data_IF_994012655715
#
_entry.id   IF_994012655715
#
_cell.length_a   1.000
_cell.length_b   1.000
_cell.length_c   1.000
_cell.angle_alpha   90.00
_cell.angle_beta   90.00
_cell.angle_gamma   90.00
#
_symmetry.space_group_name_H-M   'P 1'
#
loop_
_entity.id
_entity.type
_entity.pdbx_description
1 polymer ?
#
# COMPACT_ATOMS: atom_id res chain seq x y z
N UNK A 1 4.55 -22.23 -12.08
CA UNK A 1 5.35 -22.05 -11.10
C UNK A 1 6.93 -22.17 -11.16
N UNK A 2 7.11 -23.66 -11.63
CA UNK A 2 8.83 -23.86 -11.90
C UNK A 2 9.40 -22.69 -12.92
N UNK A 3 9.00 -22.85 -13.82
CA UNK A 3 9.02 -21.33 -15.00
C UNK A 3 9.28 -19.75 -14.68
N UNK A 4 8.46 -19.76 -13.95
CA UNK A 4 8.36 -18.43 -13.35
C UNK A 4 9.41 -18.44 -12.39
N UNK A 5 9.72 -19.12 -11.54
CA UNK A 5 11.04 -19.47 -10.50
C UNK A 5 11.95 -19.26 -11.14
N UNK A 6 12.60 -20.53 -12.05
CA UNK A 6 13.60 -20.07 -13.02
C UNK A 6 14.17 -19.02 -13.43
N UNK A 7 12.52 -17.80 -14.35
CA UNK A 7 12.75 -16.62 -14.87
C UNK A 7 13.58 -15.86 -14.51
N UNK A 8 12.79 -15.87 -12.92
CA UNK A 8 13.16 -14.73 -11.87
C UNK A 8 14.83 -15.08 -11.45
N UNK A 9 15.18 -16.26 -11.24
CA UNK A 9 16.60 -16.74 -11.39
C UNK A 9 17.36 -16.09 -11.86
N UNK A 10 17.61 -16.24 -13.38
CA UNK A 10 18.27 -15.56 -14.41
C UNK A 10 18.09 -13.87 -14.63
N UNK A 11 17.10 -13.06 -13.75
CA UNK A 11 16.69 -12.08 -14.30
C UNK A 11 17.56 -11.35 -12.59
N UNK A 12 17.73 -12.13 -11.72
CA UNK A 12 18.35 -12.21 -10.46
C UNK A 12 19.83 -11.88 -10.54
N UNK A 13 20.51 -12.91 -11.26
CA UNK A 13 21.91 -13.52 -11.97
C UNK A 13 22.01 -12.28 -12.83
N UNK A 14 21.65 -11.55 -13.90
CA UNK A 14 21.14 -10.17 -14.59
C UNK A 14 21.79 -9.05 -14.05
N UNK A 15 20.95 -8.86 -13.24
CA UNK A 15 20.40 -7.35 -11.94
C UNK A 15 21.95 -7.79 -11.11
N UNK A 16 22.44 -9.07 -9.95
CA UNK A 16 23.63 -9.01 -9.70
C UNK A 16 24.62 -8.81 -10.94
N UNK A 17 24.79 -9.39 -11.78
CA UNK A 17 26.06 -9.16 -12.83
C UNK A 17 26.19 -7.56 -13.25
N UNK A 18 24.80 -7.28 -13.58
CA UNK A 18 25.20 -5.59 -14.07
C UNK A 18 24.99 -4.63 -13.43
N UNK A 19 24.59 -4.49 -12.24
CA UNK A 19 24.35 -3.49 -11.10
C UNK A 19 25.43 -3.70 -9.77
N UNK A 20 25.85 -2.50 -9.38
CA UNK A 20 26.63 -2.23 -8.43
C UNK A 20 25.67 -1.94 -6.74
N UNK A 21 25.32 -2.79 -6.62
CA UNK A 21 25.07 -3.21 -4.85
C UNK A 21 26.11 -2.30 -4.37
N UNK A 22 26.83 -2.47 -3.79
CA UNK A 22 27.78 -2.00 -3.23
C UNK A 22 28.14 -0.14 -3.28
N UNK A 23 27.61 -0.17 -4.38
CA UNK A 23 27.77 1.61 -4.53
C UNK A 23 26.05 2.12 -4.45
N UNK A 24 24.93 1.48 -4.35
CA UNK A 24 24.17 1.51 -3.59
C UNK A 24 24.05 1.86 -2.23
N UNK A 25 24.31 0.66 -1.84
CA UNK A 25 24.34 0.73 0.12
C UNK A 25 25.17 1.85 0.25
N UNK A 26 26.28 2.45 -0.21
CA UNK A 26 27.81 3.24 0.22
C UNK A 26 27.22 4.93 -0.40
N UNK A 27 26.39 5.07 -1.44
CA UNK A 27 26.44 6.54 -2.11
C UNK A 27 25.19 6.67 -2.71
N UNK A 28 24.42 6.02 -2.49
CA UNK A 28 22.84 5.49 -2.81
C UNK A 28 22.34 5.66 -4.27
N UNK A 29 23.77 5.33 -5.23
CA UNK A 29 23.80 5.91 -5.97
C UNK A 29 23.61 4.38 -7.33
N UNK A 30 23.00 4.22 -8.25
CA UNK A 30 22.37 3.26 -9.11
C UNK A 30 23.47 3.62 -10.53
N UNK A 31 24.63 2.41 -10.63
CA UNK A 31 25.54 2.40 -11.60
C UNK A 31 25.71 1.08 -11.90
N UNK A 32 26.10 0.75 -13.04
CA UNK A 32 26.72 -0.39 -13.88
C UNK A 32 27.60 -0.65 -13.14
N UNK A 33 28.17 -2.20 -12.69
CA UNK A 33 29.10 -2.39 -12.24
C UNK A 33 30.27 -2.53 -13.27
N UNK A 34 31.71 -2.26 -12.63
CA UNK A 34 33.50 -1.76 -13.20
C UNK A 34 33.55 -3.16 -14.16
N UNK A 35 33.27 -4.04 -13.41
CA UNK A 35 34.05 -5.27 -14.28
C UNK A 35 33.26 -5.90 -15.42
N UNK A 36 32.42 -5.24 -15.65
CA UNK A 36 31.64 -5.78 -17.17
C UNK A 36 32.58 -5.79 -17.95
N UNK A 37 33.70 -4.70 -18.25
CA UNK A 37 34.33 -4.12 -19.36
C UNK A 37 35.46 -3.51 -18.61
N UNK A 38 36.84 -3.95 -19.79
CA UNK A 38 37.87 -3.62 -19.04
C UNK A 38 38.05 -1.52 -19.02
N UNK A 39 37.33 -1.16 -19.95
CA UNK A 39 37.52 -0.12 -20.23
C UNK A 39 36.09 0.70 -19.25
N UNK A 40 35.40 -0.17 -18.07
CA UNK A 40 34.82 0.82 -17.38
C UNK A 40 35.09 0.50 -15.81
N UNK A 41 36.17 -0.74 -15.81
CA UNK A 41 36.50 -1.14 -14.85
C UNK A 41 37.84 0.17 -14.60
N UNK A 42 38.85 0.39 -15.82
CA UNK A 42 39.90 1.78 -16.28
C UNK A 42 39.34 3.18 -15.50
N UNK A 43 37.90 3.21 -16.07
CA UNK A 43 36.85 4.63 -16.03
C UNK A 43 36.98 4.43 -14.75
N UNK A 44 36.01 3.23 -13.90
CA UNK A 44 35.96 3.61 -12.37
C UNK A 44 36.79 3.75 -11.62
N UNK A 45 38.59 3.05 -11.89
CA UNK A 45 39.57 3.41 -11.30
C UNK A 45 40.00 4.95 -10.86
N UNK A 46 39.68 5.86 -12.01
CA UNK A 46 40.11 6.94 -12.30
C UNK A 46 38.97 7.59 -11.58
N UNK A 47 37.67 7.57 -11.74
CA UNK A 47 36.64 8.13 -10.65
C UNK A 47 36.68 7.98 -9.14
N UNK A 48 37.17 6.81 -8.74
CA UNK A 48 37.30 5.90 -7.50
C UNK A 48 38.61 6.81 -6.96
N UNK A 49 39.83 6.80 -7.69
CA UNK A 49 40.87 7.62 -7.38
C UNK A 49 40.92 8.59 -6.80
N UNK A 50 39.60 9.76 -7.96
CA UNK A 50 39.81 11.29 -7.63
C UNK A 50 38.12 11.48 -6.42
N UNK A 51 37.78 10.28 -6.45
CA UNK A 51 37.04 10.31 -4.93
C UNK A 51 37.88 9.90 -3.60
N UNK A 52 38.87 9.68 -3.64
CA UNK A 52 39.76 8.84 -2.51
C UNK A 52 40.33 10.13 -2.11
N UNK A 53 40.95 11.11 -3.59
CA UNK A 53 41.57 12.24 -3.47
C UNK A 53 40.78 13.70 -2.57
N UNK A 54 39.28 13.20 -2.91
CA UNK A 54 38.44 14.05 -2.13
C UNK A 54 38.42 14.13 -0.60
N UNK A 55 38.05 12.62 -0.37
CA UNK A 55 38.14 12.45 1.27
C UNK A 55 39.24 12.68 1.90
N UNK A 56 40.70 12.57 1.09
CA UNK A 56 41.72 13.00 1.66
C UNK A 56 42.12 14.50 2.08
N UNK A 57 41.41 15.41 1.16
CA UNK A 57 41.29 16.86 1.26
C UNK A 57 40.38 17.37 2.01
N UNK A 58 38.91 16.75 2.09
CA UNK A 58 38.25 16.29 3.38
C UNK A 58 38.69 16.41 4.97
N UNK A 59 39.43 15.45 4.74
CA UNK A 59 40.23 15.18 6.32
C UNK A 59 41.31 16.29 6.89
N UNK A 60 42.36 16.54 5.83
CA UNK A 60 43.22 17.76 6.25
C UNK A 60 42.54 18.98 6.37
N UNK A 61 41.17 19.38 5.68
CA UNK A 61 40.64 20.52 6.11
C UNK A 61 40.05 20.32 7.31
N UNK A 62 39.39 19.21 7.51
CA UNK A 62 38.61 18.95 8.66
C UNK A 62 39.54 19.50 9.67
N UNK A 63 41.13 18.94 9.93
CA UNK A 63 41.90 18.98 10.94
C UNK A 63 42.64 20.67 10.87
N UNK A 64 42.14 21.40 9.84
CA UNK A 64 42.88 22.73 9.41
C UNK A 64 41.94 23.48 10.58
N UNK A 65 40.59 23.56 10.08
CA UNK A 65 39.28 23.84 10.64
C UNK A 65 39.14 23.45 12.41
N UNK A 66 39.82 22.44 12.35
CA UNK A 66 39.19 21.87 13.96
C UNK A 66 37.92 21.50 13.99
N UNK A 67 37.46 21.29 12.60
CA UNK A 67 35.61 20.74 12.74
C UNK A 67 35.81 19.78 11.82
N UNK A 68 34.86 18.97 11.88
CA UNK A 68 34.42 18.03 11.23
C UNK A 68 33.51 18.15 9.63
N UNK A 69 34.35 18.58 8.62
CA UNK A 69 34.06 18.94 7.56
C UNK A 69 33.00 17.61 6.87
N UNK A 70 31.90 17.55 6.18
CA UNK A 70 31.27 16.68 5.24
C UNK A 70 31.47 16.63 3.90
N UNK A 71 31.40 15.78 2.78
CA UNK A 71 31.45 16.21 1.70
C UNK A 71 29.50 16.66 1.64
N UNK A 72 29.39 17.42 0.51
CA UNK A 72 27.89 17.46 -0.16
C UNK A 72 27.87 18.28 -1.27
N UNK A 73 26.99 17.88 -1.96
CA UNK A 73 26.66 18.28 -3.38
C UNK A 73 25.94 19.87 -3.16
N UNK A 74 26.38 20.66 -3.89
CA UNK A 74 25.94 21.58 -4.22
C UNK A 74 24.86 21.87 -5.21
N UNK A 75 23.74 22.76 -5.58
CA UNK A 75 22.66 22.49 -6.02
C UNK A 75 22.87 23.35 -7.34
N UNK A 76 24.18 24.27 -7.25
CA UNK A 76 24.48 24.90 -8.50
C UNK A 76 25.64 25.69 -8.96
N UNK A 77 26.57 25.77 -9.19
CA UNK A 77 26.27 24.27 -10.64
C UNK A 77 26.43 23.04 -9.49
N UNK A 78 26.08 22.29 -10.58
CA UNK A 78 26.22 20.70 -9.39
C UNK A 78 27.56 20.42 -9.13
N UNK A 79 28.31 20.49 -7.67
CA UNK A 79 29.44 20.12 -7.87
C UNK A 79 29.69 20.06 -5.96
N UNK A 80 30.77 19.27 -6.23
CA UNK A 80 30.81 18.81 -4.28
C UNK A 80 31.79 20.04 -3.73
N UNK A 81 31.45 19.85 -2.38
CA UNK A 81 31.55 21.37 -1.95
C UNK A 81 32.43 20.37 -0.26
N UNK A 82 33.03 21.45 0.32
CA UNK A 82 32.72 20.99 1.99
C UNK A 82 31.51 21.50 2.80
N UNK A 83 30.86 20.66 3.72
CA UNK A 83 29.68 21.10 4.22
C UNK A 83 30.24 21.55 5.93
N UNK A 84 29.80 22.39 6.81
CA UNK A 84 29.78 22.61 7.91
C UNK A 84 28.85 22.92 8.53
N UNK A 85 28.12 23.01 10.22
CA UNK A 85 27.24 23.32 10.38
C UNK A 85 27.59 25.18 10.62
N UNK A 86 26.23 25.86 10.35
CA UNK A 86 26.52 27.13 10.47
C UNK A 86 27.31 27.90 11.52
N UNK A 87 26.76 27.40 12.92
CA UNK A 87 27.61 28.07 14.12
C UNK A 87 28.89 27.71 13.56
N UNK A 88 29.45 26.81 13.04
CA UNK A 88 31.23 26.89 12.54
C UNK A 88 31.72 27.21 11.77
N UNK A 89 31.10 28.61 10.88
CA UNK A 89 31.29 29.60 10.18
C UNK A 89 32.39 30.62 10.17
N UNK A 90 32.62 30.75 11.24
CA UNK A 90 33.82 31.70 11.52
C UNK A 90 35.00 30.72 11.56
N UNK A 91 35.44 29.26 12.21
CA UNK A 91 36.54 28.65 11.65
C UNK A 91 36.90 28.68 10.28
N UNK A 92 35.58 28.67 9.13
CA UNK A 92 36.41 28.39 8.07
C UNK A 92 36.78 29.85 7.44
N UNK A 93 35.85 30.73 7.36
CA UNK A 93 36.32 32.37 7.49
C UNK A 93 37.49 32.73 7.74
N UNK A 94 38.25 32.22 8.81
CA UNK A 94 39.14 32.80 9.24
C UNK A 94 40.60 32.93 8.15
N UNK A 95 40.61 31.51 7.29
CA UNK A 95 41.20 30.92 6.77
C UNK A 95 40.87 31.35 4.76
N UNK A 96 41.82 32.90 4.79
CA UNK A 96 41.85 33.18 3.01
C UNK A 96 41.73 32.04 2.19
N UNK A 97 41.66 31.14 2.36
CA UNK A 97 42.29 29.94 1.47
C UNK A 97 40.53 29.45 0.80
N UNK A 98 39.86 29.38 1.80
CA UNK A 98 38.64 28.84 1.65
C UNK A 98 37.51 29.83 0.86
N UNK A 99 36.74 29.56 -0.30
CA UNK A 99 36.07 30.38 -0.99
C UNK A 99 34.45 29.77 -0.40
N UNK A 100 33.87 30.47 -0.22
CA UNK A 100 32.34 30.90 0.10
C UNK A 100 31.49 30.07 -0.77
N UNK A 101 30.75 29.03 -0.80
CA UNK A 101 30.01 28.63 -1.85
C UNK A 101 28.25 29.11 -1.84
N UNK A 102 27.90 28.55 -0.66
CA UNK A 102 26.55 28.80 -0.59
C UNK A 102 26.28 28.78 1.18
N UNK A 103 25.26 29.36 1.45
CA UNK A 103 25.04 29.68 2.99
C UNK A 103 23.25 29.03 3.09
N UNK A 104 23.07 27.97 3.44
CA UNK A 104 21.54 27.75 4.32
C UNK A 104 21.45 27.99 5.14
N UNK A 105 19.99 27.53 6.09
CA UNK A 105 19.41 28.40 7.28
C UNK A 105 20.65 27.79 8.58
N UNK A 106 20.72 26.49 8.11
CA UNK A 106 21.38 25.47 9.13
C UNK A 106 23.22 25.30 8.67
N UNK A 107 22.95 25.35 7.68
CA UNK A 107 24.77 24.81 6.73
C UNK A 107 25.22 25.99 6.28
N UNK A 108 26.71 25.61 6.08
CA UNK A 108 27.77 26.46 5.72
C UNK A 108 28.36 25.68 4.67
N UNK A 109 27.78 26.07 3.05
CA UNK A 109 28.97 25.38 2.36
C UNK A 109 30.56 26.18 1.75
N UNK A 110 31.51 25.46 1.39
CA UNK A 110 32.70 25.80 1.21
C UNK A 110 33.55 24.72 0.14
N UNK A 111 34.28 25.56 -0.49
CA UNK A 111 35.19 25.07 -1.35
C UNK A 111 36.94 25.53 -1.28
N UNK A 112 37.63 24.62 -1.71
CA UNK A 112 39.25 25.20 -1.77
C UNK A 112 39.86 25.18 -3.25
N UNK A 113 40.96 25.62 -3.58
CA UNK A 113 41.63 25.56 -4.85
C UNK A 113 41.43 23.79 -5.28
N UNK A 114 42.18 23.37 -4.56
CA UNK A 114 42.57 21.92 -4.32
C UNK A 114 41.38 20.83 -4.46
N UNK A 115 40.73 21.35 -3.60
CA UNK A 115 39.28 20.37 -3.88
C UNK A 115 38.45 20.85 -5.23
N UNK A 116 38.58 21.71 -5.80
CA UNK A 116 37.90 22.26 -7.03
C UNK A 116 38.73 21.77 -8.31
N UNK A 117 39.96 21.56 -7.88
CA UNK A 117 40.17 20.83 -9.01
C UNK A 117 40.18 19.36 -8.77
N UNK A 118 40.17 18.75 -7.63
CA UNK A 118 40.19 16.91 -7.41
C UNK A 118 38.66 16.59 -8.00
N UNK A 119 37.39 17.61 -7.71
CA UNK A 119 36.32 17.36 -7.84
C UNK A 119 35.84 17.65 -9.49
N UNK A 120 36.62 18.89 -10.48
CA UNK A 120 37.18 18.53 -11.84
C UNK A 120 37.16 17.04 -12.41
N UNK A 121 37.98 16.89 -11.70
CA UNK A 121 38.56 15.53 -12.38
C UNK A 121 37.35 13.81 -11.91
N UNK A 122 36.55 14.06 -10.65
CA UNK A 122 36.03 13.46 -10.69
C UNK A 122 34.41 13.76 -11.87
N UNK A 123 34.29 14.67 -11.83
CA UNK A 123 33.21 15.22 -13.18
C UNK A 123 33.82 14.82 -14.09
N UNK A 124 34.58 14.53 -14.41
CA UNK A 124 35.21 14.46 -15.81
C UNK A 124 35.48 12.84 -16.22
N UNK A 125 35.81 11.72 -15.45
CA UNK A 125 35.79 10.88 -15.12
C UNK A 125 34.58 10.00 -15.03
N UNK A 126 33.76 10.74 -14.18
CA UNK A 126 32.39 10.54 -14.14
C UNK A 126 31.65 10.49 -15.33
N UNK A 127 31.56 11.42 -15.67
CA UNK A 127 31.29 11.58 -16.73
C UNK A 127 31.14 10.79 -17.89
N UNK A 128 32.50 10.68 -18.32
CA UNK A 128 33.13 9.28 -19.59
C UNK A 128 32.81 8.22 -18.92
N UNK A 129 32.51 7.53 -17.32
CA UNK A 129 32.03 6.14 -17.11
C UNK A 129 30.60 6.26 -17.45
N UNK A 130 29.70 7.41 -17.17
CA UNK A 130 28.35 7.56 -17.19
C UNK A 130 27.76 7.05 -18.99
N UNK A 131 28.99 7.77 -20.01
CA UNK A 131 28.75 7.63 -21.47
C UNK A 131 29.20 6.42 -22.03
N UNK A 132 30.09 5.84 -21.29
CA UNK A 132 31.18 4.56 -21.72
C UNK A 132 29.68 3.23 -20.90
N UNK A 133 28.97 3.54 -19.71
CA UNK A 133 28.15 2.34 -19.13
C UNK A 133 26.75 2.71 -20.07
N UNK A 134 26.74 3.83 -20.84
CA UNK A 134 25.03 3.95 -21.27
C UNK A 134 24.32 3.20 -22.38
N UNK A 135 25.57 2.76 -23.19
CA UNK A 135 24.86 1.21 -24.34
C UNK A 135 24.25 -0.32 -23.30
N UNK A 136 25.67 -0.30 -22.19
CA UNK A 136 25.36 -1.50 -21.53
C UNK A 136 23.96 -1.54 -20.46
N UNK A 137 23.92 -0.02 -20.05
CA UNK A 137 22.35 0.23 -19.08
C UNK A 137 21.55 0.00 -19.86
N UNK A 138 21.33 0.43 -21.05
CA UNK A 138 20.17 0.30 -22.39
C UNK A 138 20.24 -1.13 -22.36
N UNK A 139 20.88 -2.04 -22.79
CA UNK A 139 20.91 -3.17 -23.06
C UNK A 139 20.22 -4.04 -21.92
N UNK A 140 21.11 -3.56 -21.03
CA UNK A 140 20.23 -4.48 -19.33
C UNK A 140 19.25 -4.14 -19.43
N UNK A 141 18.18 -2.67 -19.60
CA UNK A 141 16.97 -2.65 -19.20
C UNK A 141 16.35 -3.33 -20.43
N UNK A 142 16.60 -3.44 -21.49
CA UNK A 142 15.80 -4.02 -22.89
C UNK A 142 15.74 -5.29 -22.28
N UNK A 143 16.83 -5.93 -22.18
CA UNK A 143 16.89 -7.78 -21.45
C UNK A 143 16.24 -7.64 -19.98
N UNK A 144 15.83 -7.09 -19.17
CA UNK A 144 15.08 -6.94 -18.06
C UNK A 144 13.78 -6.96 -18.27
N UNK A 145 13.38 -5.74 -19.47
CA UNK A 145 11.98 -5.67 -20.49
C UNK A 145 11.20 -7.16 -20.31
N UNK A 146 12.27 -8.20 -21.06
CA UNK A 146 11.73 -9.36 -21.60
C UNK A 146 11.22 -10.51 -20.64
N UNK A 147 11.58 -9.98 -19.50
CA UNK A 147 10.84 -10.82 -18.37
C UNK A 147 9.93 -10.03 -17.55
N UNK A 148 8.93 -9.03 -18.43
CA UNK A 148 7.70 -8.56 -17.80
C UNK A 148 6.71 -9.86 -17.81
N UNK A 149 6.79 -10.75 -18.05
CA UNK A 149 5.81 -11.34 -18.62
C UNK A 149 5.33 -12.51 -17.15
N UNK A 150 6.83 -12.59 -16.62
CA UNK A 150 7.15 -13.47 -15.65
C UNK A 150 6.86 -12.77 -14.30
N UNK A 151 7.23 -11.50 -14.40
CA UNK A 151 6.68 -10.44 -13.64
C UNK A 151 5.40 -10.17 -13.28
N UNK A 152 4.67 -10.25 -14.21
CA UNK A 152 3.22 -10.04 -13.77
C UNK A 152 2.40 -11.04 -13.43
N UNK A 153 3.31 -12.32 -13.67
CA UNK A 153 2.15 -13.47 -13.46
C UNK A 153 2.30 -13.68 -11.92
N UNK A 154 3.71 -13.38 -11.83
CA UNK A 154 4.43 -13.10 -9.84
C UNK A 154 3.47 -12.48 -9.21
N UNK A 155 2.96 -11.25 -9.80
CA UNK A 155 2.14 -10.29 -9.32
C UNK A 155 1.19 -10.50 -8.87
N UNK A 156 0.04 -11.14 -10.39
CA UNK A 156 -0.82 -11.76 -10.13
C UNK A 156 -1.72 -12.91 -8.71
N UNK A 157 -0.14 -13.76 -9.00
CA UNK A 157 -0.38 -14.87 -7.87
C UNK A 157 -0.32 -14.62 -6.32
N UNK A 158 0.78 -12.95 -6.16
CA UNK A 158 0.54 -13.02 -4.91
C UNK A 158 -0.18 -12.31 -4.60
N UNK A 159 -1.22 -11.35 -5.37
CA UNK A 159 -2.31 -10.65 -5.26
C UNK A 159 -3.61 -11.51 -5.13
N UNK A 160 -3.57 -12.67 -5.16
CA UNK A 160 -4.72 -13.64 -4.96
C UNK A 160 -4.03 -14.11 -3.57
N UNK A 161 -2.88 -14.56 -3.52
CA UNK A 161 -2.34 -15.03 -2.19
C UNK A 161 -2.75 -13.86 -0.99
N UNK A 162 -2.16 -12.58 -1.34
CA UNK A 162 -3.00 -11.56 -0.09
C UNK A 162 -4.48 -11.09 0.04
N UNK A 163 -4.94 -11.40 -1.14
CA UNK A 163 -6.50 -11.37 -0.50
C UNK A 163 -7.22 -12.40 0.07
N UNK A 164 -6.80 -13.75 -0.23
CA UNK A 164 -7.11 -15.29 0.23
C UNK A 164 -6.69 -15.24 1.97
N UNK A 165 -4.92 -14.48 2.42
CA UNK A 165 -4.77 -14.53 3.23
C UNK A 165 -5.73 -13.50 4.24
N UNK A 166 -5.79 -12.26 3.39
CA UNK A 166 -6.39 -11.21 4.37
C UNK A 166 -8.00 -11.64 4.60
N UNK A 167 -9.13 -12.52 3.63
CA UNK A 167 -9.79 -13.25 4.24
C UNK A 167 -9.59 -14.16 5.34
N UNK A 168 -8.63 -14.90 5.23
CA UNK A 168 -8.90 -15.84 6.59
C UNK A 168 -8.77 -15.08 7.88
N UNK A 169 -7.80 -14.00 7.85
CA UNK A 169 -7.41 -13.28 8.95
C UNK A 169 -8.22 -12.52 9.47
N UNK A 170 -9.38 -12.51 8.64
CA UNK A 170 -10.90 -11.33 9.21
C UNK A 170 -11.49 -12.37 9.35
N UNK A 171 -11.69 -13.70 9.38
CA UNK A 171 -12.66 -14.68 9.14
C UNK A 171 -12.13 -14.97 10.57
N UNK A 172 -10.91 -14.90 10.93
CA UNK A 172 -10.51 -15.52 12.07
C UNK A 172 -10.66 -14.53 13.39
N UNK A 173 -10.70 -13.28 13.11
CA UNK A 173 -10.76 -12.41 13.58
C UNK A 173 -12.27 -12.07 14.26
N UNK A 174 -13.27 -11.65 13.55
CA UNK A 174 -14.52 -11.74 13.50
C UNK A 174 -15.68 -13.18 13.77
N UNK A 175 -14.68 -14.40 13.91
CA UNK A 175 -15.10 -15.82 14.00
C UNK A 175 -16.37 -16.00 13.13
N UNK A 176 -16.01 -15.63 11.89
CA UNK A 176 -16.59 -15.96 10.86
C UNK A 176 -16.81 -17.28 10.41
N UNK A 177 -17.58 -17.56 8.88
CA UNK A 177 -18.19 -19.24 9.16
C UNK A 177 -18.18 -19.49 7.31
N UNK A 178 -17.78 -20.52 7.04
CA UNK A 178 -17.56 -21.16 5.84
C UNK A 178 -19.43 -20.86 5.20
N UNK A 179 -19.69 -20.37 4.47
CA UNK A 179 -20.92 -20.69 4.11
C UNK A 179 -21.21 -21.99 3.20
N UNK A 180 -22.42 -22.75 3.44
CA UNK A 180 -22.93 -23.81 2.32
C UNK A 180 -23.36 -23.44 1.21
N UNK A 181 -22.92 -23.64 0.25
CA UNK A 181 -23.77 -23.11 -0.87
C UNK A 181 -24.65 -23.78 -1.70
N UNK A 182 -25.80 -23.21 -2.01
CA UNK A 182 -26.87 -23.99 -2.18
C UNK A 182 -26.93 -23.67 -3.87
N UNK A 183 -26.23 -24.81 -4.87
CA UNK A 183 -26.33 -24.76 -6.14
C UNK A 183 -27.77 -25.50 -6.74
N UNK A 184 -29.03 -25.30 -6.41
CA UNK A 184 -30.20 -25.20 -6.61
C UNK A 184 -30.29 -24.47 -7.36
N UNK A 185 -30.90 -25.03 -8.54
CA UNK A 185 -31.20 -23.74 -9.57
C UNK A 185 -32.60 -24.21 -9.68
N UNK A 186 -33.64 -23.26 -9.80
CA UNK A 186 -33.55 -22.00 -9.20
C UNK A 186 -32.75 -21.88 -7.97
N UNK A 187 -31.76 -20.99 -7.03
CA UNK A 187 -31.40 -21.25 -5.57
C UNK A 187 -32.62 -21.04 -4.67
N UNK A 188 -32.46 -21.57 -3.46
CA UNK A 188 -33.98 -22.30 -3.16
C UNK A 188 -33.78 -21.33 -1.96
N UNK A 189 -32.67 -20.92 -0.71
CA UNK A 189 -32.67 -20.46 0.32
C UNK A 189 -31.60 -19.52 1.10
N UNK A 190 -31.90 -18.60 1.55
CA UNK A 190 -31.88 -17.80 2.51
C UNK A 190 -31.65 -18.35 4.10
N UNK A 191 -30.51 -18.94 4.45
CA UNK A 191 -30.62 -19.85 6.22
C UNK A 191 -29.13 -19.81 6.67
N UNK A 192 -29.35 -17.93 7.74
CA UNK A 192 -28.30 -17.95 8.48
C UNK A 192 -29.07 -17.67 9.86
N UNK A 193 -27.98 -18.28 10.80
CA UNK A 193 -27.84 -18.57 11.86
C UNK A 193 -27.25 -17.51 12.79
N UNK A 194 -27.73 -17.05 13.70
CA UNK A 194 -27.01 -15.67 14.51
C UNK A 194 -25.93 -14.83 13.37
N UNK A 195 -26.58 -14.40 12.41
CA UNK A 195 -26.34 -13.05 11.63
C UNK A 195 -25.72 -12.15 12.22
N UNK A 196 -24.32 -11.49 11.92
CA UNK A 196 -23.95 -10.38 12.84
C UNK A 196 -23.64 -9.55 11.90
N UNK A 197 -23.79 -8.28 11.80
CA UNK A 197 -23.27 -6.79 11.03
C UNK A 197 -21.37 -6.59 11.82
N UNK A 198 -20.52 -7.28 10.83
CA UNK A 198 -19.35 -6.82 10.81
C UNK A 198 -18.88 -5.50 11.35
N UNK A 199 -19.07 -4.09 10.52
CA UNK A 199 -18.95 -3.03 10.26
C UNK A 199 -19.60 -2.37 11.73
N UNK A 200 -20.71 -2.68 12.08
CA UNK A 200 -21.58 -2.11 13.20
C UNK A 200 -20.88 -3.10 14.27
N UNK A 201 -20.78 -4.17 14.39
CA UNK A 201 -19.86 -4.99 15.72
C UNK A 201 -17.74 -4.08 16.03
N UNK A 202 -17.71 -3.77 14.97
CA UNK A 202 -16.20 -3.30 15.15
C UNK A 202 -16.63 -1.83 15.52
N UNK A 203 -17.44 -1.08 14.85
CA UNK A 203 -17.48 0.43 15.03
C UNK A 203 -17.72 0.27 16.75
N UNK A 204 -18.64 -0.34 16.90
CA UNK A 204 -19.10 -0.66 18.70
C UNK A 204 -17.81 -0.56 19.51
N UNK A 205 -16.92 -1.81 19.18
CA UNK A 205 -15.62 -2.47 19.91
C UNK A 205 -14.71 -1.25 19.94
N UNK A 206 -14.55 -0.40 18.61
CA UNK A 206 -13.40 0.56 18.80
C UNK A 206 -14.33 2.24 19.59
N UNK A 207 -14.97 2.06 19.53
CA UNK A 207 -15.69 3.14 19.99
C UNK A 207 -15.74 4.35 19.61
N UNK A 208 -16.19 4.03 18.34
CA UNK A 208 -16.31 5.18 17.08
C UNK A 208 -18.10 5.94 17.09
N UNK A 209 -18.79 4.28 17.66
CA UNK A 209 -19.74 4.92 17.93
C UNK A 209 -20.44 5.40 18.84
N UNK A 210 -20.31 6.51 19.85
CA UNK A 210 -20.56 7.03 21.05
C UNK A 210 -22.03 6.54 21.52
N UNK A 211 -22.25 6.01 22.58
CA UNK A 211 -23.90 5.56 23.84
C UNK A 211 -24.24 6.94 23.72
N UNK A 212 -25.59 6.70 23.78
CA UNK A 212 -26.40 7.82 24.41
C UNK A 212 -25.97 7.90 26.06
N UNK A 213 -25.50 9.07 26.09
CA UNK A 213 -25.16 9.44 27.85
C UNK A 213 -26.22 9.16 28.95
N UNK A 214 -27.85 8.65 28.36
CA UNK A 214 -28.96 8.36 29.12
C UNK A 214 -28.78 6.90 29.48
N UNK A 215 -27.79 5.96 29.01
CA UNK A 215 -28.54 4.09 29.34
C UNK A 215 -26.68 4.23 30.61
N UNK A 216 -27.58 3.72 31.95
CA UNK A 216 -26.62 3.94 33.19
C UNK A 216 -25.45 2.88 32.84
N UNK A 217 -24.41 2.72 33.79
CA UNK A 217 -23.60 2.18 33.62
C UNK A 217 -23.63 0.94 33.98
N UNK A 218 -24.87 0.50 34.50
CA UNK A 218 -25.38 -1.09 35.00
C UNK A 218 -25.74 -1.60 33.90
N UNK A 219 -26.65 -1.12 32.61
CA UNK A 219 -26.87 -1.71 31.53
C UNK A 219 -26.37 -1.71 30.51
N UNK A 220 -24.59 -0.48 30.65
CA UNK A 220 -23.83 -0.81 29.24
C UNK A 220 -22.96 -2.09 29.97
N UNK A 221 -23.12 -2.62 31.46
CA UNK A 221 -22.21 -3.62 31.67
C UNK A 221 -22.95 -4.96 31.53
N UNK A 222 -24.30 -5.02 31.16
CA UNK A 222 -25.38 -6.23 30.97
C UNK A 222 -25.37 -6.55 29.35
N UNK A 223 -26.19 -5.15 28.76
CA UNK A 223 -26.57 -5.35 27.11
C UNK A 223 -24.92 -4.79 26.72
N UNK A 224 -23.76 -5.42 27.35
CA UNK A 224 -22.35 -4.54 26.85
C UNK A 224 -21.37 -5.22 25.32
N UNK A 225 -21.45 -4.38 24.64
CA UNK A 225 -20.40 -4.13 23.62
C UNK A 225 -20.85 -5.04 22.69
N UNK A 226 -21.82 -5.80 22.76
CA UNK A 226 -21.92 -6.99 21.44
C UNK A 226 -23.11 -6.81 21.03
N UNK A 227 -22.72 -6.79 19.37
CA UNK A 227 -24.28 -7.15 18.64
C UNK A 227 -24.83 -8.42 18.60
N UNK A 228 -26.42 -7.83 18.98
CA UNK A 228 -26.96 -8.89 19.02
C UNK A 228 -27.07 -9.52 17.87
N UNK A 229 -26.66 -10.76 17.62
CA UNK A 229 -27.25 -11.84 16.35
C UNK A 229 -28.44 -12.42 16.65
N UNK A 230 -28.64 -12.27 14.66
CA UNK A 230 -30.47 -12.54 14.34
C UNK A 230 -30.16 -13.84 13.09
N UNK A 231 -30.99 -14.52 13.48
CA UNK A 231 -31.30 -15.61 11.95
C UNK A 231 -32.11 -15.03 11.23
N UNK A 232 -31.80 -15.37 9.77
CA UNK A 232 -32.18 -14.88 8.37
C UNK A 232 -32.91 -15.74 7.90
N UNK A 233 -34.00 -16.69 7.73
CA UNK A 233 -34.81 -17.54 6.99
C UNK A 233 -35.86 -17.00 6.19
N UNK A 234 -35.44 -17.30 4.71
CA UNK A 234 -35.72 -17.34 3.51
C UNK A 234 -35.74 -18.49 2.44
N UNK A 235 -37.28 -19.21 2.04
CA UNK A 235 -37.12 -20.18 1.32
C UNK A 235 -38.02 -19.97 0.11
N UNK A 236 -37.61 -21.24 -0.71
CA UNK A 236 -38.81 -20.61 -1.93
C UNK A 236 -39.84 -22.11 -1.96
N UNK A 237 -41.12 -21.22 -1.92
CA UNK A 237 -42.00 -22.35 -1.54
C UNK A 237 -42.83 -23.71 -2.14
N UNK A 238 -42.82 -24.99 -1.68
CA UNK A 238 -42.54 -26.06 -2.39
C UNK A 238 -41.25 -26.76 -2.04
N UNK A 239 -40.33 -26.30 -1.01
CA UNK A 239 -38.62 -26.86 -1.88
C UNK A 239 -38.08 -27.41 -0.08
N UNK A 240 -39.34 -27.60 0.86
CA UNK A 240 -38.95 -27.97 2.25
C UNK A 240 -38.07 -28.78 2.11
N UNK A 241 -36.86 -27.53 3.11
CA UNK A 241 -35.33 -28.41 4.10
C UNK A 241 -36.05 -28.04 5.38
N UNK A 242 -36.90 -26.49 5.64
CA UNK A 242 -37.91 -26.22 6.98
C UNK A 242 -38.76 -26.45 6.77
N UNK A 243 -38.77 -27.02 8.06
CA UNK A 243 -40.47 -26.97 8.85
C UNK A 243 -41.07 -25.74 9.18
N UNK A 244 -41.33 -25.02 8.74
CA UNK A 244 -41.78 -23.64 8.77
C UNK A 244 -42.70 -22.51 7.34
N UNK A 245 -43.38 -21.85 7.90
CA UNK A 245 -43.94 -20.89 6.94
C UNK A 245 -42.71 -19.85 6.25
N UNK A 246 -41.92 -20.24 6.35
CA UNK A 246 -41.01 -19.41 5.59
C UNK A 246 -40.93 -18.92 4.26
N UNK A 247 -41.61 -17.86 3.85
CA UNK A 247 -41.98 -17.45 2.18
C UNK A 247 -40.69 -17.20 1.49
N UNK A 248 -40.69 -16.46 0.69
CA UNK A 248 -40.13 -15.37 -0.28
C UNK A 248 -40.05 -14.06 -0.16
N UNK A 249 -41.08 -13.66 0.97
CA UNK A 249 -41.42 -12.16 1.09
C UNK A 249 -40.76 -12.45 2.59
N UNK A 250 -40.57 -11.67 3.19
CA UNK A 250 -40.59 -11.27 4.97
C UNK A 250 -40.52 -9.42 5.08
N UNK A 251 -41.90 -9.66 5.75
CA UNK A 251 -42.46 -8.51 6.35
C UNK A 251 -42.00 -7.66 7.70
N UNK A 252 -41.19 -6.83 7.83
CA UNK A 252 -40.57 -6.50 9.12
C UNK A 252 -41.20 -5.26 9.73
N UNK A 253 -41.66 -5.45 10.83
CA UNK A 253 -42.95 -4.51 10.93
C UNK A 253 -41.85 -4.15 12.68
N UNK A 254 -41.60 -2.47 13.66
CA UNK A 254 -41.57 -2.38 14.67
C UNK A 254 -41.45 -1.27 15.11
N UNK A 255 -40.91 -0.80 16.11
CA UNK A 255 -40.33 0.88 16.52
C UNK A 255 -38.99 1.11 15.49
N UNK A 256 -39.17 2.90 15.22
CA UNK A 256 -38.07 2.94 15.00
C UNK A 256 -37.06 3.09 15.85
N UNK A 257 -35.64 3.14 15.43
CA UNK A 257 -34.08 2.76 15.76
C UNK A 257 -34.46 0.97 16.48
N UNK A 258 -35.21 0.45 16.22
CA UNK A 258 -35.45 -1.02 16.70
C UNK A 258 -34.24 -2.18 15.77
N UNK A 259 -33.45 -1.74 15.03
CA UNK A 259 -32.51 -2.32 14.48
C UNK A 259 -32.89 -2.92 12.89
N UNK A 260 -34.41 -2.68 12.30
CA UNK A 260 -34.61 -3.22 11.19
C UNK A 260 -33.97 -2.76 9.95
N UNK A 261 -33.37 -1.70 9.89
CA UNK A 261 -32.45 -1.49 8.91
C UNK A 261 -30.98 -1.96 8.78
N UNK A 262 -30.83 -2.33 10.28
CA UNK A 262 -28.86 -3.12 10.09
C UNK A 262 -29.40 -4.38 9.54
N UNK A 263 -30.74 -5.14 10.20
CA UNK A 263 -31.28 -6.35 9.98
C UNK A 263 -31.47 -7.31 8.46
N UNK A 264 -31.78 -6.51 7.60
CA UNK A 264 -31.66 -6.38 6.04
C UNK A 264 -30.71 -5.91 5.58
N UNK A 265 -30.06 -5.04 5.95
CA UNK A 265 -28.24 -4.62 5.75
C UNK A 265 -27.30 -5.99 6.14
N UNK A 266 -27.49 -5.91 6.81
CA UNK A 266 -26.63 -7.45 7.58
C UNK A 266 -26.89 -9.24 6.52
N UNK A 267 -28.35 -9.33 6.54
CA UNK A 267 -28.60 -10.55 5.53
C UNK A 267 -27.78 -10.29 3.73
N UNK A 268 -27.88 -8.78 3.24
CA UNK A 268 -27.38 -8.40 2.24
C UNK A 268 -25.52 -8.59 2.09
N UNK A 269 -25.63 -8.34 3.60
CA UNK A 269 -23.83 -8.36 3.75
C UNK A 269 -23.45 -9.86 3.68
N UNK A 270 -24.42 -10.76 4.14
CA UNK A 270 -23.71 -12.18 4.34
C UNK A 270 -23.66 -12.92 2.58
N UNK A 271 -24.76 -12.55 1.74
CA UNK A 271 -24.85 -13.07 0.79
C UNK A 271 -23.83 -12.18 -0.14
N UNK A 272 -22.94 -11.19 -0.40
CA UNK A 272 -22.43 -10.27 -0.68
C UNK A 272 -20.80 -11.24 -0.52
N UNK A 273 -20.70 -11.10 0.65
CA UNK A 273 -19.35 -11.53 1.56
C UNK A 273 -19.13 -13.33 0.78
N UNK A 274 -20.59 -14.20 0.47
CA UNK A 274 -20.19 -15.90 0.45
C UNK A 274 -20.37 -15.29 -1.24
N UNK A 275 -20.39 -14.57 -2.13
CA UNK A 275 -20.67 -14.42 -3.43
C UNK A 275 -19.06 -14.00 -3.83
N UNK A 276 -17.97 -13.21 -2.99
CA UNK A 276 -17.07 -12.83 -3.22
C UNK A 276 -15.91 -13.59 -3.19
N UNK A 277 -16.36 -14.91 -2.36
CA UNK A 277 -15.23 -15.83 -1.85
C UNK A 277 -14.89 -15.53 -0.28
N UNK A 278 -15.62 -14.83 0.54
CA UNK A 278 -15.58 -14.72 1.76
C UNK A 278 -16.15 -15.84 2.71
N UNK A 279 -15.64 -15.75 4.21
CA UNK A 279 -16.78 -16.10 5.34
C UNK A 279 -17.67 -14.83 5.77
N UNK A 280 -18.95 -15.63 5.93
CA UNK A 280 -19.77 -15.07 6.63
C UNK A 280 -19.76 -15.00 7.61
N UNK A 281 -20.64 -13.73 8.29
CA UNK A 281 -20.41 -13.28 10.09
C UNK A 281 -21.59 -13.99 10.70
N UNK A 282 -21.67 -15.09 10.27
CA UNK A 282 -22.97 -16.08 11.45
C UNK A 282 -22.15 -17.02 11.99
N UNK A 283 -23.18 -17.95 12.68
CA UNK A 283 -22.44 -19.06 13.35
C UNK A 283 -23.28 -20.48 12.35
N UNK A 284 -24.12 -20.17 11.41
CA UNK A 284 -23.75 -21.45 9.99
C UNK A 284 -25.09 -20.53 9.24
N UNK A 285 -24.46 -20.68 7.44
CA UNK A 285 -25.03 -20.07 7.30
C UNK A 285 -25.14 -21.09 5.31
N UNK A 286 -26.40 -21.03 5.04
CA UNK A 286 -26.52 -21.70 3.82
C UNK A 286 -27.51 -20.53 2.89
N UNK A 287 -26.49 -20.55 1.74
CA UNK A 287 -26.98 -19.12 0.71
C UNK A 287 -26.88 -19.93 -0.38
N UNK A 288 -27.79 -19.26 -1.30
CA UNK A 288 -28.40 -19.83 -2.60
C UNK A 288 -26.90 -18.62 -3.62
N UNK A 289 -26.97 -18.61 -4.41
CA UNK A 289 -26.36 -17.71 -5.38
C UNK A 289 -27.21 -17.08 -5.96
N UNK A 290 -27.76 -15.69 -5.32
CA UNK A 290 -28.07 -14.15 -6.02
C UNK A 290 -27.61 -13.89 -7.42
N UNK A 291 -28.23 -13.27 -8.25
CA UNK A 291 -27.99 -12.72 -9.32
C UNK A 291 -27.30 -11.20 -9.02
N UNK A 292 -28.58 -10.28 -8.24
CA UNK A 292 -28.25 -9.23 -7.51
C UNK A 292 -28.74 -9.29 -6.69
N UNK A 293 -28.40 -8.50 -6.01
CA UNK A 293 -28.69 -7.76 -4.43
C UNK A 293 -29.41 -6.06 -4.78
N UNK A 294 -30.90 -5.93 -5.19
CA UNK A 294 -31.44 -4.58 -4.93
C UNK A 294 -31.79 -3.97 -3.99
N UNK A 295 -31.56 -2.71 -3.54
CA UNK A 295 -31.99 -2.83 -2.05
C UNK A 295 -32.57 -1.07 -2.29
N UNK A 296 -33.78 -0.54 -1.97
CA UNK A 296 -34.21 0.97 -1.90
C UNK A 296 -34.11 0.91 -0.48
N UNK A 297 -33.34 1.92 0.45
CA UNK A 297 -33.20 2.15 1.52
C UNK A 297 -33.09 3.81 1.66
N UNK A 298 -34.52 4.72 1.41
CA UNK A 298 -34.65 5.84 1.52
C UNK A 298 -34.12 6.68 0.52
N UNK A 299 -34.60 8.05 0.37
CA UNK A 299 -34.06 8.75 -1.03
C UNK A 299 -33.29 9.82 -0.19
N UNK A 300 -32.14 10.52 -0.31
CA UNK A 300 -31.41 12.13 -0.11
C UNK A 300 -32.02 12.94 -1.05
N UNK A 301 -32.78 13.82 -0.29
CA UNK A 301 -33.46 14.77 -1.81
C UNK A 301 -32.48 15.49 -2.90
N UNK A 302 -32.72 15.59 -3.49
CA UNK A 302 -32.34 15.43 -5.26
C UNK A 302 -32.86 17.26 -5.76
N UNK A 303 -32.85 18.09 -4.38
CA UNK A 303 -33.90 19.38 -4.94
C UNK A 303 -33.32 20.05 -6.46
N UNK A 304 -31.54 19.73 -6.19
CA UNK A 304 -30.85 21.11 -7.50
C UNK A 304 -31.27 19.82 -8.76
N UNK A 305 -31.74 18.44 -8.82
CA UNK A 305 -32.11 18.03 -10.05
C UNK A 305 -33.90 18.06 -10.74
N UNK A 306 -34.98 19.01 -9.95
CA UNK A 306 -36.44 18.81 -9.91
C UNK A 306 -37.04 17.81 -9.70
N UNK A 307 -36.79 17.10 -9.05
CA UNK A 307 -37.11 15.48 -8.91
C UNK A 307 -37.82 15.87 -7.53
N UNK A 308 -39.05 15.45 -7.34
CA UNK A 308 -39.72 15.22 -6.31
C UNK A 308 -38.83 13.72 -5.33
N UNK A 309 -38.97 13.97 -4.09
CA UNK A 309 -38.68 12.84 -3.23
C UNK A 309 -39.07 11.86 -3.62
N UNK A 310 -40.92 11.75 -3.25
CA UNK A 310 -41.40 10.55 -3.98
C UNK A 310 -41.66 10.19 -5.22
N UNK A 311 -40.90 11.19 -6.44
CA UNK A 311 -41.11 10.57 -7.62
C UNK A 311 -39.42 9.65 -7.61
N UNK A 312 -38.41 10.59 -6.96
CA UNK A 312 -37.34 9.78 -7.09
C UNK A 312 -37.34 8.31 -6.04
N UNK A 313 -38.57 8.03 -5.32
CA UNK A 313 -38.43 6.58 -4.17
C UNK A 313 -39.41 5.58 -5.24
N UNK A 314 -40.48 6.31 -6.65
CA UNK A 314 -40.90 5.65 -7.80
C UNK A 314 -40.25 5.10 -8.63
N UNK A 315 -39.15 6.31 -9.21
CA UNK A 315 -38.21 5.82 -9.96
C UNK A 315 -37.37 4.35 -9.49
N UNK A 316 -36.99 4.53 -8.54
CA UNK A 316 -35.59 3.81 -7.54
C UNK A 316 -37.04 2.82 -7.51
N UNK A 317 -37.96 2.28 -7.22
CA UNK A 317 -38.94 1.41 -6.88
C UNK A 317 -39.30 0.49 -8.18
N UNK A 318 -39.57 1.38 -9.63
CA UNK A 318 -39.52 0.94 -10.89
C UNK A 318 -38.35 0.46 -11.79
N UNK A 319 -36.62 0.58 -11.10
CA UNK A 319 -35.88 0.32 -11.40
C UNK A 319 -35.19 -1.48 -10.93
N UNK A 320 -35.70 -1.49 -9.95
CA UNK A 320 -35.69 -2.93 -9.07
C UNK A 320 -36.73 -3.83 -9.71
#
# INVERSE_FOLDING_TARGET
MNACVHSCDRFMDLMEKCVDFEAIARDREFRIRSGITPQLEELAGHRDAAREEMEVIKQEVSRKIKTEARLAEAAAPHYWCLRVPKKQQASVEKTRAYKKVQINKAEFLFTCGPLELAVSRFMDAQSRYNEAARDIQKRTVEVAATYHPAVARLADVLASLDVLCSFACCALTHRMVRADIDDATPPVCIDIDGARHVLVEEARINGDIKMDEAMGETQIAFYGYRFVPNDVKMQREGTGHMNGNDGRVMVITGPNMGGKSTYIRTAALCVFLNQIGSFVPAQRARLGIFRSIMCRVGASDYQIRGVSTFMAEMLDAASI
#
